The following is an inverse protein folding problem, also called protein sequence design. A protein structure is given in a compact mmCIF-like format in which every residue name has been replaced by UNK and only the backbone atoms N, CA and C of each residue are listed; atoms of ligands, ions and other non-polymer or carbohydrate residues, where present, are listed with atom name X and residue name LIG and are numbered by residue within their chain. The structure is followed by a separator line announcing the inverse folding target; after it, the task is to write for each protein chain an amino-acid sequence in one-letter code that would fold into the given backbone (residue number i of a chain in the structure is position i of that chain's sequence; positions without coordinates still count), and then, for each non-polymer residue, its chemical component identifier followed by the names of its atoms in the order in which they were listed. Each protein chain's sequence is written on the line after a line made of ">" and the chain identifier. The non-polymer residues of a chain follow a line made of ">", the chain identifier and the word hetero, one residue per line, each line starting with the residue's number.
data_IF_890552663734
#
_entry.id   IF_890552663734
#
_cell.length_a   1.000
_cell.length_b   1.000
_cell.length_c   1.000
_cell.angle_alpha   90.00
_cell.angle_beta   90.00
_cell.angle_gamma   90.00
#
_symmetry.space_group_name_H-M   'P 1'
#
loop_
_entity.id
_entity.type
_entity.pdbx_description
1 polymer ?
#
# COMPACT_ATOMS: atom_id res chain seq x y z
N UNK A 1 1.57 21.04 -4.35
CA UNK A 1 1.20 20.08 -3.92
C UNK A 1 0.54 19.96 -2.20
N UNK A 2 -0.40 19.68 -2.12
CA UNK A 2 -0.33 19.78 -0.14
C UNK A 2 0.30 18.98 0.75
N UNK A 3 0.96 19.55 1.56
CA UNK A 3 1.65 18.99 2.48
C UNK A 3 0.91 17.42 2.67
N UNK A 4 0.33 16.95 2.74
CA UNK A 4 -0.56 15.69 2.40
C UNK A 4 -0.27 14.52 1.80
N UNK A 5 -0.01 15.16 0.01
CA UNK A 5 -0.23 14.41 -0.55
C UNK A 5 1.24 13.96 -0.71
N UNK A 6 2.45 14.71 0.10
CA UNK A 6 4.06 14.42 0.19
C UNK A 6 4.07 13.32 1.03
N UNK A 7 2.98 13.28 2.07
CA UNK A 7 2.84 12.11 3.08
C UNK A 7 2.44 10.83 2.41
N UNK A 8 1.39 11.08 1.63
CA UNK A 8 1.05 9.69 1.21
C UNK A 8 2.06 9.21 -0.24
N UNK A 9 2.67 9.77 -0.37
CA UNK A 9 3.70 9.55 -1.86
C UNK A 9 4.66 8.71 -0.71
N UNK A 10 4.91 9.51 0.48
CA UNK A 10 6.16 8.48 0.59
C UNK A 10 5.57 7.49 1.45
N UNK A 11 4.69 7.54 1.81
CA UNK A 11 4.56 6.30 2.49
C UNK A 11 4.16 5.21 1.98
N UNK A 12 3.20 5.42 0.99
CA UNK A 12 3.01 4.28 -0.41
C UNK A 12 4.76 3.50 -0.97
N UNK A 13 5.57 4.73 -1.10
CA UNK A 13 6.35 4.11 -1.57
C UNK A 13 7.55 3.02 -0.60
N UNK A 14 7.49 3.55 0.72
CA UNK A 14 8.27 2.83 2.07
C UNK A 14 7.45 1.73 2.31
N UNK A 15 5.92 1.94 2.16
CA UNK A 15 5.42 0.23 2.14
C UNK A 15 5.60 -1.24 1.63
N UNK A 16 5.30 -0.04 0.00
CA UNK A 16 5.85 -0.57 -1.47
C UNK A 16 7.39 -1.55 -1.48
N UNK A 17 8.14 -0.41 -1.24
CA UNK A 17 9.48 -1.39 -0.67
C UNK A 17 9.67 -2.06 -0.07
N UNK A 18 8.97 -2.19 1.30
CA UNK A 18 9.24 -3.19 2.33
C UNK A 18 8.50 -4.35 2.04
N UNK A 19 7.70 -4.70 0.78
CA UNK A 19 6.92 -5.43 0.58
C UNK A 19 5.46 -5.73 0.47
N UNK A 20 5.10 -4.14 0.98
CA UNK A 20 3.83 -3.83 0.94
C UNK A 20 3.09 -3.12 2.68
N UNK A 21 4.06 -4.18 3.66
CA UNK A 21 3.82 -3.40 5.10
C UNK A 21 5.21 -3.51 5.87
N UNK A 22 4.71 -2.26 6.62
CA UNK A 22 5.59 -2.21 7.75
C UNK A 22 4.82 -2.14 9.01
N UNK A 23 5.57 -2.07 10.03
CA UNK A 23 5.07 -2.10 11.47
C UNK A 23 4.48 -0.36 12.08
N UNK A 24 3.80 -0.24 12.58
CA UNK A 24 3.35 1.43 12.93
C UNK A 24 4.85 2.50 13.23
N UNK A 25 5.30 1.71 14.39
CA UNK A 25 6.34 2.70 14.89
C UNK A 25 7.55 2.84 14.09
N UNK A 26 8.20 1.74 12.70
CA UNK A 26 8.88 1.89 12.29
C UNK A 26 8.47 2.71 10.93
N UNK A 27 7.30 2.91 10.54
CA UNK A 27 6.57 3.91 9.48
C UNK A 27 6.68 5.61 9.49
N UNK A 28 6.63 5.33 11.16
CA UNK A 28 6.16 6.83 11.51
C UNK A 28 7.79 7.57 11.58
N UNK A 29 8.81 6.69 12.34
CA UNK A 29 10.26 6.81 12.46
C UNK A 29 10.70 7.64 11.01
N UNK A 30 10.44 6.79 9.52
CA UNK A 30 11.12 7.09 8.70
C UNK A 30 10.03 8.17 7.82
N UNK A 31 8.63 8.22 7.69
CA UNK A 31 8.10 9.71 7.56
C UNK A 31 9.07 10.83 8.09
N UNK A 32 8.49 10.61 9.63
CA UNK A 32 9.21 12.06 10.48
C UNK A 32 10.91 12.40 9.79
N UNK A 33 11.30 11.09 9.62
CA UNK A 33 12.92 11.45 8.77
C UNK A 33 12.90 11.73 7.59
N UNK A 34 11.59 11.96 6.71
CA UNK A 34 11.96 12.43 5.60
C UNK A 34 10.91 13.22 5.21
N UNK A 35 9.79 13.87 5.80
CA UNK A 35 8.95 14.60 6.09
C UNK A 35 8.44 15.26 7.07
N UNK A 36 9.13 14.80 7.83
CA UNK A 36 8.80 15.68 9.84
C UNK A 36 7.05 15.66 10.06
N UNK A 37 6.21 14.72 9.31
CA UNK A 37 5.14 14.07 9.64
C UNK A 37 4.71 14.21 11.17
N UNK A 38 3.92 14.86 11.73
CA UNK A 38 3.30 14.64 13.41
C UNK A 38 2.70 13.48 13.07
N UNK A 39 2.23 13.49 14.54
CA UNK A 39 1.47 11.82 15.29
C UNK A 39 -0.21 12.13 14.45
N UNK A 40 -0.10 13.03 14.58
CA UNK A 40 -2.28 13.51 14.18
C UNK A 40 -2.38 13.00 12.89
N UNK A 41 -0.73 13.93 12.07
CA UNK A 41 -1.16 13.53 10.54
C UNK A 41 -0.82 11.98 10.32
N UNK A 42 -0.30 11.33 10.94
CA UNK A 42 0.41 10.17 10.91
C UNK A 42 -1.49 8.90 11.01
N UNK A 43 -1.79 9.86 12.31
CA UNK A 43 -2.86 8.70 12.49
C UNK A 43 -4.16 9.21 11.57
N UNK A 44 -4.94 10.35 11.10
CA UNK A 44 -5.22 10.84 10.10
C UNK A 44 -5.04 9.81 8.73
N UNK A 45 -3.90 9.45 8.53
CA UNK A 45 -3.55 8.74 7.14
C UNK A 45 -3.75 7.02 7.39
N UNK A 46 -3.51 7.02 8.75
CA UNK A 46 -3.74 5.43 8.55
C UNK A 46 -5.00 4.61 8.84
N UNK A 47 -5.79 5.84 9.65
CA UNK A 47 -7.26 5.17 9.79
C UNK A 47 -8.34 5.92 8.82
N UNK A 48 -8.18 7.33 8.15
CA UNK A 48 -8.68 8.22 6.87
C UNK A 48 -8.45 7.41 5.61
N UNK A 49 -7.47 6.74 5.12
CA UNK A 49 -6.86 6.63 3.73
C UNK A 49 -6.86 5.74 3.12
N UNK A 50 -7.94 5.29 2.38
CA UNK A 50 -8.14 4.18 1.30
C UNK A 50 -6.90 3.72 0.55
N UNK A 51 -5.36 4.25 0.39
CA UNK A 51 -4.67 3.47 0.73
C UNK A 51 -3.79 2.61 1.55
N UNK A 52 -4.26 2.90 2.61
CA UNK A 52 -3.74 2.50 3.76
C UNK A 52 -4.59 1.67 4.60
N UNK A 53 -4.31 0.45 5.72
CA UNK A 53 -5.21 -0.04 5.83
C UNK A 53 -4.20 -0.72 7.40
N UNK A 54 -4.51 -0.35 9.00
CA UNK A 54 -4.09 -1.15 9.96
C UNK A 54 -4.60 -2.02 10.24
N UNK A 55 -3.47 -2.93 10.63
CA UNK A 55 -4.06 -4.57 11.32
C UNK A 55 -3.58 -4.17 12.05
N UNK A 56 -4.20 -5.34 13.46
CA UNK A 56 -3.79 -5.56 14.73
C UNK A 56 -3.30 -6.57 14.60
N UNK A 57 -1.89 -6.99 14.99
CA UNK A 57 -1.75 -8.03 15.53
C UNK A 57 -2.17 -8.97 16.28
N UNK A 58 -1.70 -10.45 16.69
CA UNK A 58 -2.55 -11.41 17.50
C UNK A 58 -2.98 -11.30 19.01
N UNK A 59 -4.06 -10.66 20.18
CA UNK A 59 -3.87 -10.52 20.89
C UNK A 59 -3.14 -11.06 22.20
N UNK A 60 -2.59 -10.42 22.82
CA UNK A 60 -1.66 -10.80 23.78
C UNK A 60 -2.21 -10.66 25.23
N UNK A 61 -2.94 -9.70 25.25
CA UNK A 61 -3.12 -8.61 27.10
C UNK A 61 -4.41 -7.86 26.68
N UNK A 62 -4.96 -8.04 25.47
CA UNK A 62 -6.07 -7.35 25.29
C UNK A 62 -5.84 -5.85 25.54
N UNK A 63 -4.38 -5.26 25.38
CA UNK A 63 -4.18 -3.85 25.24
C UNK A 63 -3.66 -3.33 23.77
N UNK A 64 -4.33 -2.84 23.57
CA UNK A 64 -4.02 -2.10 22.29
C UNK A 64 -2.44 -1.24 22.40
N UNK A 65 -1.75 -1.60 21.61
CA UNK A 65 -0.44 -0.82 21.23
C UNK A 65 0.25 -1.33 19.93
N UNK A 66 0.72 0.28 19.94
CA UNK A 66 1.65 1.22 18.49
C UNK A 66 2.34 -0.59 17.95
N UNK A 67 2.83 -1.00 18.34
CA UNK A 67 3.98 -2.21 18.25
C UNK A 67 3.39 -3.40 17.80
N UNK A 68 1.92 -3.53 18.35
CA UNK A 68 1.47 -4.80 17.79
C UNK A 68 0.84 -4.31 15.90
N UNK A 69 0.44 -3.11 15.86
CA UNK A 69 -0.20 -2.19 14.68
C UNK A 69 0.59 -2.52 13.65
N UNK A 70 0.57 -3.22 12.10
CA UNK A 70 1.00 -3.12 10.94
C UNK A 70 0.18 -2.25 10.22
N UNK A 71 0.97 -1.54 8.89
CA UNK A 71 0.37 -0.39 8.01
C UNK A 71 0.07 -1.85 7.24
N UNK A 72 -0.23 -1.70 6.24
CA UNK A 72 -0.61 -2.03 4.65
C UNK A 72 -0.85 -1.30 3.53
N UNK A 73 -0.18 -1.26 2.29
CA UNK A 73 -0.61 -0.52 1.35
C UNK A 73 -1.33 -1.24 0.59
N UNK A 74 -2.49 -0.76 0.45
CA UNK A 74 -3.59 -1.11 -0.62
C UNK A 74 -3.83 -0.38 -1.90
N UNK A 75 -4.30 -0.49 -2.80
CA UNK A 75 -5.53 0.15 -3.98
C UNK A 75 -6.50 -0.26 -4.27
N UNK A 76 -6.78 0.57 -4.58
CA UNK A 76 -8.40 -0.44 -5.33
C UNK A 76 -8.57 -0.13 -6.77
N UNK A 77 -7.10 0.24 -7.73
CA UNK A 77 -6.52 -0.19 -8.60
C UNK A 77 -6.93 -2.07 -9.14
N UNK A 78 -7.43 -2.63 -10.35
CA UNK A 78 -7.53 -3.97 -10.66
C UNK A 78 -6.99 -4.02 -11.89
N UNK A 79 -7.17 -5.56 -12.31
CA UNK A 79 -6.72 -5.90 -13.57
C UNK A 79 -7.86 -6.58 -14.18
N UNK A 80 -7.65 -5.98 -15.45
CA UNK A 80 -9.00 -5.90 -16.18
C UNK A 80 -8.90 -7.22 -16.34
N UNK A 81 -10.52 -7.72 -16.58
CA UNK A 81 -11.04 -9.23 -16.06
C UNK A 81 -10.85 -9.83 -17.81
N UNK A 82 -11.52 -8.89 -18.94
CA UNK A 82 -11.49 -9.30 -20.56
C UNK A 82 -10.33 -9.12 -21.19
N UNK A 83 -9.15 -8.21 -20.60
CA UNK A 83 -7.79 -8.18 -20.76
C UNK A 83 -7.01 -9.53 -20.53
N UNK A 84 -7.34 -9.83 -19.64
CA UNK A 84 -7.18 -11.57 -18.91
C UNK A 84 -7.22 -12.73 -19.74
N UNK A 85 -8.51 -12.30 -20.27
CA UNK A 85 -9.29 -13.59 -21.20
C UNK A 85 -8.59 -13.31 -23.01
N UNK A 86 -7.93 -11.96 -23.01
CA UNK A 86 -7.46 -12.11 -24.50
C UNK A 86 -8.30 -11.74 -25.25
N UNK A 87 -9.91 -11.27 -24.20
CA UNK A 87 -11.25 -10.88 -25.18
C UNK A 87 -10.54 -8.89 -25.72
N UNK A 88 -11.57 -8.43 -26.38
CA UNK A 88 -11.34 -7.13 -27.02
C UNK A 88 -11.96 -6.49 -24.96
N UNK A 89 -11.36 -5.22 -25.08
CA UNK A 89 -11.54 -4.09 -24.22
C UNK A 89 -11.54 -3.21 -24.58
N UNK A 90 -12.39 -2.29 -24.44
CA UNK A 90 -12.28 -0.44 -24.84
C UNK A 90 -12.78 0.59 -23.71
N UNK A 91 -12.16 1.59 -23.50
CA UNK A 91 -12.65 2.29 -22.87
C UNK A 91 -12.68 2.06 -21.10
N UNK A 92 -11.72 1.31 -20.50
CA UNK A 92 -11.56 0.32 -19.44
C UNK A 92 -10.62 1.03 -18.65
N UNK A 93 -11.27 1.59 -17.77
CA UNK A 93 -10.72 2.08 -15.94
C UNK A 93 -9.34 1.35 -14.93
N UNK A 94 -9.23 -0.42 -15.69
CA UNK A 94 -8.63 -0.95 -15.13
C UNK A 94 -7.28 -1.43 -15.89
N UNK A 95 -6.54 -2.01 -15.02
CA UNK A 95 -5.12 -2.44 -15.70
C UNK A 95 -5.10 -2.95 -16.67
N UNK A 96 -4.45 -3.20 -17.59
CA UNK A 96 -4.09 -3.81 -18.69
C UNK A 96 -2.79 -4.44 -19.19
N UNK A 97 -2.68 -5.46 -17.51
CA UNK A 97 -1.22 -6.08 -17.14
C UNK A 97 -1.36 -7.69 -17.07
N UNK A 98 -0.43 -8.40 -17.53
CA UNK A 98 -0.03 -9.71 -17.60
C UNK A 98 0.04 -10.14 -15.73
N UNK A 99 -1.34 -10.94 -15.18
CA UNK A 99 -1.06 -11.62 -14.15
C UNK A 99 0.24 -12.41 -14.03
N UNK A 100 0.69 -13.21 -14.97
CA UNK A 100 1.69 -13.92 -14.72
C UNK A 100 3.38 -13.28 -14.46
N UNK A 101 3.10 -11.63 -15.58
CA UNK A 101 4.80 -11.55 -15.56
C UNK A 101 4.83 -10.44 -14.04
N UNK A 102 3.28 -10.13 -13.23
CA UNK A 102 3.86 -9.80 -11.97
C UNK A 102 4.20 -10.93 -10.79
N UNK A 103 3.81 -11.94 -11.28
CA UNK A 103 4.08 -12.85 -10.53
C UNK A 103 5.35 -13.54 -10.99
N UNK A 104 5.98 -13.51 -11.36
CA UNK A 104 7.29 -13.89 -12.10
C UNK A 104 6.97 -15.01 -12.77
N UNK A 105 5.40 -15.62 -13.21
CA UNK A 105 5.34 -16.94 -13.67
C UNK A 105 5.10 -17.00 -15.58
N UNK A 106 4.88 -15.70 -16.02
CA UNK A 106 5.16 -15.89 -17.33
C UNK A 106 6.00 -16.39 -18.51
N UNK A 107 5.59 -17.75 -18.96
CA UNK A 107 6.73 -17.79 -20.25
C UNK A 107 7.20 -16.76 -21.17
N UNK A 108 6.42 -15.60 -21.00
CA UNK A 108 7.07 -14.63 -22.18
C UNK A 108 7.65 -13.90 -21.54
N UNK A 109 7.70 -13.40 -20.02
CA UNK A 109 8.25 -12.81 -19.05
C UNK A 109 10.01 -12.83 -19.27
N UNK A 110 10.47 -13.41 -19.49
CA UNK A 110 11.69 -13.45 -19.76
C UNK A 110 12.33 -12.43 -21.07
N UNK A 111 13.15 -11.46 -20.61
CA UNK A 111 13.70 -10.79 -21.60
C UNK A 111 15.16 -11.51 -21.54
#
# INVERSE_FOLDING_TARGET
>A
MSGCDRVIFEATRLLCAAGGALRLPQLYEELRRLCRVSEELLCKLVYGHPRFLLVRGPETDGWLRPEDCTVLAQTSLRVCVSHRLGEPCADCDQLHLCRFYIYGTCKFGKG
#
